data_IF_068934195674
#
_entry.id   IF_068934195674
#
_cell.length_a   1.000
_cell.length_b   1.000
_cell.length_c   1.000
_cell.angle_alpha   90.00
_cell.angle_beta   90.00
_cell.angle_gamma   90.00
#
_symmetry.space_group_name_H-M   'P 1'
#
loop_
_entity.id
_entity.type
_entity.pdbx_description
1 polymer ?
#
# COMPACT_ATOMS: atom_id res chain seq x y z
N UNK A 1 19.34 -21.12 24.79
CA UNK A 1 18.43 -20.30 25.22
C UNK A 1 18.18 -19.13 24.43
N UNK A 2 16.81 -19.01 24.29
CA UNK A 2 16.35 -17.51 23.42
C UNK A 2 17.08 -16.46 24.12
N UNK A 3 17.41 -15.05 23.10
CA UNK A 3 17.59 -13.90 23.62
C UNK A 3 16.34 -13.21 24.05
N UNK A 4 16.07 -12.87 25.02
CA UNK A 4 14.96 -11.77 25.12
C UNK A 4 15.80 -10.50 25.58
N UNK A 5 15.09 -9.92 24.66
CA UNK A 5 15.26 -8.24 24.70
C UNK A 5 14.35 -7.56 26.10
N UNK A 6 14.75 -6.69 26.79
CA UNK A 6 14.48 -6.20 27.75
C UNK A 6 14.02 -4.67 27.86
N UNK A 7 14.86 -4.22 26.98
CA UNK A 7 14.46 -2.70 26.54
C UNK A 7 13.26 -2.62 25.98
N UNK A 8 12.52 -1.70 26.03
CA UNK A 8 11.24 -1.34 25.20
C UNK A 8 11.56 -0.53 23.55
N UNK A 9 10.12 -0.95 22.97
CA UNK A 9 10.67 -0.86 21.70
C UNK A 9 10.29 0.66 21.46
N UNK A 10 11.23 1.37 21.02
CA UNK A 10 11.13 2.86 20.48
C UNK A 10 11.10 3.78 19.03
N UNK A 11 10.91 3.09 18.70
CA UNK A 11 10.92 3.15 17.06
C UNK A 11 9.72 3.80 16.37
N UNK A 12 9.14 3.92 15.27
CA UNK A 12 8.32 4.39 14.44
C UNK A 12 7.08 3.74 14.73
N UNK A 13 7.41 2.16 14.56
CA UNK A 13 6.30 1.40 14.77
C UNK A 13 5.60 1.51 16.46
N UNK A 14 6.09 1.89 18.02
CA UNK A 14 5.91 1.77 18.47
C UNK A 14 4.95 3.08 19.11
N UNK A 15 3.76 2.86 18.67
CA UNK A 15 2.78 3.96 18.77
C UNK A 15 1.33 3.54 19.49
N UNK A 16 0.81 5.09 19.70
CA UNK A 16 -0.61 4.85 20.93
C UNK A 16 -1.62 5.73 19.34
N UNK A 17 -3.03 5.57 19.89
CA UNK A 17 -4.03 6.07 19.13
C UNK A 17 -3.72 7.53 19.22
N UNK A 18 -3.18 8.57 20.58
CA UNK A 18 -3.11 9.81 20.64
C UNK A 18 -2.08 10.11 19.74
N UNK A 19 -0.79 9.77 18.98
CA UNK A 19 0.33 9.44 17.82
C UNK A 19 -0.39 9.93 16.79
N UNK A 20 -1.60 9.61 15.83
CA UNK A 20 -2.04 9.86 15.10
C UNK A 20 -3.66 10.20 15.34
N UNK A 21 -4.16 11.03 15.72
CA UNK A 21 -5.39 12.16 16.02
C UNK A 21 -6.02 11.90 14.82
N UNK A 22 -5.45 12.30 13.50
CA UNK A 22 -5.69 12.68 12.39
C UNK A 22 -6.35 11.72 11.17
N UNK A 23 -6.70 10.69 10.66
CA UNK A 23 -7.10 9.50 10.02
C UNK A 23 -6.05 10.17 8.53
N UNK A 24 -5.94 11.26 8.42
CA UNK A 24 -5.42 11.72 6.38
C UNK A 24 -3.75 11.29 6.75
N UNK A 25 -3.21 11.21 8.13
CA UNK A 25 -1.78 11.28 8.43
C UNK A 25 -1.36 9.57 7.76
N UNK A 26 -2.39 8.64 7.69
CA UNK A 26 -2.07 7.58 7.59
C UNK A 26 -3.43 6.90 6.54
N UNK A 27 -3.83 8.15 5.55
CA UNK A 27 -4.79 7.51 4.44
C UNK A 27 -4.45 7.91 3.42
N UNK A 28 -3.82 6.98 2.14
CA UNK A 28 -4.01 7.39 0.81
C UNK A 28 -5.69 7.50 0.17
N UNK A 29 -5.59 8.48 -0.18
CA UNK A 29 -6.39 8.65 -1.03
C UNK A 29 -6.31 8.65 -2.60
N UNK A 30 -6.35 7.21 -3.20
CA UNK A 30 -6.13 7.64 -4.94
C UNK A 30 -6.62 8.72 -5.60
N UNK A 31 -6.50 8.76 -6.38
CA UNK A 31 -6.73 10.09 -7.04
C UNK A 31 -7.67 9.72 -8.72
N UNK A 32 -8.51 10.37 -9.11
CA UNK A 32 -9.43 9.53 -10.55
C UNK A 32 -8.25 8.96 -11.27
N UNK A 33 -6.89 9.63 -11.51
CA UNK A 33 -6.08 9.39 -12.53
C UNK A 33 -5.55 7.68 -12.39
N UNK A 34 -4.85 8.44 -10.66
CA UNK A 34 -4.53 6.64 -10.63
C UNK A 34 -5.70 5.58 -10.24
N UNK A 35 -6.26 5.92 -10.12
CA UNK A 35 -7.81 5.04 -10.52
C UNK A 35 -7.95 4.52 -11.70
N UNK A 36 -7.61 5.08 -12.71
CA UNK A 36 -8.12 4.98 -14.18
C UNK A 36 -6.91 3.93 -14.42
N UNK A 37 -5.22 4.50 -14.17
CA UNK A 37 -3.93 3.68 -14.09
C UNK A 37 -4.10 2.09 -13.90
N UNK A 38 -4.71 1.91 -12.71
CA UNK A 38 -4.98 0.53 -11.87
C UNK A 38 -6.19 -0.16 -12.70
N UNK A 39 -6.70 0.59 -13.33
CA UNK A 39 -8.23 0.11 -14.10
C UNK A 39 -7.63 -0.69 -15.64
N UNK A 40 -6.52 0.31 -16.21
CA UNK A 40 -5.57 0.13 -17.68
C UNK A 40 -4.83 -1.48 -17.44
N UNK A 41 -3.82 -0.91 -16.17
CA UNK A 41 -3.17 -2.30 -15.91
C UNK A 41 -3.72 -3.71 -15.61
N UNK A 42 -4.44 -3.50 -15.06
CA UNK A 42 -5.71 -4.89 -14.91
C UNK A 42 -6.49 -5.26 -15.96
N UNK A 43 -6.87 -4.29 -17.04
CA UNK A 43 -7.76 -4.90 -17.80
C UNK A 43 -6.19 -5.49 -19.14
N UNK A 44 -5.06 -4.98 -18.79
CA UNK A 44 -3.93 -5.49 -19.82
C UNK A 44 -3.38 -7.12 -19.23
N UNK A 45 -3.48 -7.76 -17.74
CA UNK A 45 -3.80 -8.67 -17.37
C UNK A 45 -4.71 -9.67 -17.55
N UNK A 46 -6.00 -9.16 -17.09
CA UNK A 46 -6.99 -9.76 -18.01
C UNK A 46 -7.25 -10.47 -19.42
N UNK A 47 -6.23 -9.44 -20.10
CA UNK A 47 -6.46 -9.88 -21.65
C UNK A 47 -5.33 -10.82 -21.75
N UNK A 48 -4.06 -11.32 -20.58
CA UNK A 48 -3.59 -12.32 -21.05
C UNK A 48 -3.93 -12.97 -20.50
N UNK A 49 -5.17 -13.25 -19.97
CA UNK A 49 -6.30 -14.54 -19.26
C UNK A 49 -5.47 -14.63 -18.08
N UNK A 50 -5.08 -13.87 -17.14
CA UNK A 50 -4.46 -14.09 -15.94
C UNK A 50 -5.48 -13.21 -15.31
N UNK A 51 -6.15 -14.35 -14.29
CA UNK A 51 -7.34 -13.98 -13.71
C UNK A 51 -6.82 -13.99 -11.62
N UNK A 52 -5.69 -13.20 -11.66
CA UNK A 52 -5.11 -13.39 -10.13
C UNK A 52 -3.45 -13.07 -9.87
N UNK A 53 -3.25 -13.60 -9.06
CA UNK A 53 -1.42 -13.78 -8.80
C UNK A 53 -0.64 -14.07 -9.69
N UNK A 54 0.11 -14.04 -10.49
CA UNK A 54 0.95 -14.44 -11.71
C UNK A 54 1.52 -14.00 -12.95
N UNK A 55 1.73 -12.23 -12.33
CA UNK A 55 1.97 -11.35 -12.57
C UNK A 55 3.36 -10.57 -12.20
N UNK A 56 3.91 -10.40 -12.96
CA UNK A 56 5.41 -9.39 -12.64
C UNK A 56 4.89 -7.77 -12.40
N UNK A 57 6.24 -7.51 -11.72
CA UNK A 57 5.61 -5.50 -11.59
C UNK A 57 5.95 -4.83 -12.83
N UNK A 58 6.66 -5.82 -13.78
CA UNK A 58 6.97 -5.16 -15.17
C UNK A 58 5.83 -5.01 -16.13
N UNK A 59 4.80 -6.02 -15.58
CA UNK A 59 3.68 -6.47 -16.08
C UNK A 59 2.45 -5.66 -15.97
N UNK A 60 2.66 -5.31 -14.80
CA UNK A 60 1.64 -4.07 -14.16
C UNK A 60 2.05 -2.64 -13.89
N UNK A 61 2.05 -2.35 -14.98
CA UNK A 61 2.73 -0.36 -15.09
C UNK A 61 1.89 0.64 -14.17
N UNK A 62 2.63 1.18 -12.90
CA UNK A 62 1.78 1.72 -12.55
C UNK A 62 2.98 3.59 -12.28
N UNK A 63 2.90 3.93 -13.56
CA UNK A 63 3.84 5.14 -13.65
C UNK A 63 3.80 6.40 -12.83
N UNK A 64 2.32 7.13 -12.45
CA UNK A 64 1.69 7.58 -11.25
C UNK A 64 1.59 6.84 -10.43
N UNK A 65 0.74 6.02 -9.50
CA UNK A 65 0.32 5.41 -8.71
C UNK A 65 1.92 4.39 -8.10
N UNK A 66 2.71 4.09 -9.19
CA UNK A 66 3.84 3.04 -9.05
C UNK A 66 4.54 3.93 -7.49
N UNK A 67 5.52 5.17 -7.78
CA UNK A 67 6.66 5.68 -7.07
C UNK A 67 5.43 6.48 -5.58
N UNK A 68 4.30 6.21 -5.66
CA UNK A 68 3.40 6.48 -4.05
C UNK A 68 3.33 5.40 -3.27
N UNK A 69 3.27 3.84 -4.16
CA UNK A 69 3.10 2.55 -3.25
C UNK A 69 4.18 2.23 -2.73
N UNK A 70 5.64 2.82 -3.71
CA UNK A 70 6.91 2.47 -2.67
C UNK A 70 7.22 3.48 -0.94
N UNK A 71 6.57 4.58 -1.63
CA UNK A 71 6.21 5.57 -0.25
C UNK A 71 5.34 4.65 0.78
N UNK A 72 4.41 4.38 0.43
CA UNK A 72 3.75 3.11 1.33
C UNK A 72 4.44 2.27 2.01
N UNK A 73 5.22 1.41 0.50
CA UNK A 73 6.01 0.77 1.15
C UNK A 73 6.52 0.46 2.64
N UNK A 74 7.54 2.07 2.45
CA UNK A 74 8.12 2.55 3.25
C UNK A 74 7.82 2.75 4.57
N UNK A 75 7.01 3.72 4.80
CA UNK A 75 6.08 3.26 5.84
C UNK A 75 5.41 2.69 6.59
N UNK A 76 5.31 1.35 6.01
CA UNK A 76 5.02 -0.46 6.42
C UNK A 76 6.36 -0.92 6.90
N UNK A 77 7.21 -0.46 6.10
CA UNK A 77 8.94 -1.56 6.77
C UNK A 77 9.59 -0.19 7.59
N UNK A 78 9.50 0.72 7.40
CA UNK A 78 10.62 1.31 8.44
C UNK A 78 9.76 2.62 9.42
N UNK A 79 8.41 2.86 8.68
CA UNK A 79 7.18 3.96 9.67
C UNK A 79 6.54 3.26 10.96
N UNK A 80 5.47 3.62 10.51
CA UNK A 80 4.23 3.15 11.78
C UNK A 80 3.34 1.79 11.43
N UNK A 81 3.91 1.06 10.50
CA UNK A 81 3.87 -0.36 10.55
C UNK A 81 2.28 -0.50 9.37
N UNK A 82 1.83 0.57 9.24
CA UNK A 82 0.65 0.38 8.19
C UNK A 82 0.20 1.52 7.41
N UNK A 83 -0.35 1.28 6.43
CA UNK A 83 -1.39 2.31 5.62
C UNK A 83 -2.84 2.26 5.30
N UNK A 84 -3.87 2.95 5.07
CA UNK A 84 -4.79 2.65 4.18
C UNK A 84 -4.88 3.32 3.10
N UNK A 85 -5.16 2.58 2.22
CA UNK A 85 -5.39 2.65 0.66
C UNK A 85 -6.74 3.12 0.36
N UNK A 86 -7.61 4.00 -0.31
CA UNK A 86 -8.92 4.17 -0.64
C UNK A 86 -9.29 4.94 -1.54
N UNK A 87 -10.44 4.87 -2.45
CA UNK A 87 -10.65 5.18 -3.96
C UNK A 87 -11.30 4.06 -4.60
N UNK A 88 -11.03 2.54 -4.38
CA UNK A 88 -11.44 1.32 -4.83
C UNK A 88 -12.67 0.51 -4.84
N UNK A 89 -13.63 0.78 -5.48
CA UNK A 89 -15.02 0.54 -5.25
C UNK A 89 -15.47 -1.33 -5.74
N UNK A 90 -15.05 -1.93 -5.06
CA UNK A 90 -14.84 -3.61 -5.16
C UNK A 90 -16.13 -4.36 -6.35
N UNK A 91 -17.20 -3.99 -6.41
CA UNK A 91 -17.92 -4.30 -7.12
C UNK A 91 -17.61 -3.97 -8.78
N UNK A 92 -16.78 -3.16 -8.96
CA UNK A 92 -16.07 -2.71 -10.77
C UNK A 92 -15.11 -4.18 -11.38
N UNK A 93 -15.04 -4.99 -10.54
CA UNK A 93 -13.64 -5.79 -10.55
C UNK A 93 -13.78 -7.15 -10.33
#
# INVERSE_FOLDING_TARGET
MPDILRTSVTDASAWRPADFPNPDAWTLTLTAGQITEVETALATIKAKGVDGPGFSRDEFPLPGLGPVLDEVYDEIQYGRGFQVIRGLTPDRY
#
